data_IF_319587962923
#
_entry.id   IF_319587962923
#
_cell.length_a   1.000
_cell.length_b   1.000
_cell.length_c   1.000
_cell.angle_alpha   90.00
_cell.angle_beta   90.00
_cell.angle_gamma   90.00
#
_symmetry.space_group_name_H-M   'P 1'
#
loop_
_entity.id
_entity.type
_entity.pdbx_description
1 polymer ?
#
# COMPACT_ATOMS: atom_id res chain seq x y z
N UNK A 1 -26.46 -17.60 -68.52
CA UNK A 1 -26.36 -18.61 -67.61
C UNK A 1 -25.05 -18.50 -67.17
N UNK A 2 -23.97 -17.54 -67.85
CA UNK A 2 -22.19 -17.73 -67.33
C UNK A 2 -22.66 -16.04 -66.32
N UNK A 3 -23.28 -14.88 -66.78
CA UNK A 3 -23.39 -13.95 -66.00
C UNK A 3 -24.25 -13.93 -64.74
N UNK A 4 -24.89 -14.73 -64.08
CA UNK A 4 -25.26 -15.16 -63.50
C UNK A 4 -24.26 -15.74 -62.31
N UNK A 5 -23.55 -16.60 -62.92
CA UNK A 5 -22.64 -17.52 -62.03
C UNK A 5 -21.19 -16.55 -61.84
N UNK A 6 -20.13 -15.91 -62.58
CA UNK A 6 -20.20 -14.71 -61.81
C UNK A 6 -20.50 -13.79 -61.06
N UNK A 7 -21.97 -13.53 -61.01
CA UNK A 7 -22.41 -12.77 -60.29
C UNK A 7 -22.33 -12.80 -58.85
N UNK A 8 -23.03 -14.16 -58.99
CA UNK A 8 -23.10 -15.15 -57.58
C UNK A 8 -20.95 -15.31 -56.96
N UNK A 9 -20.02 -15.55 -57.68
CA UNK A 9 -18.73 -15.65 -57.47
C UNK A 9 -18.21 -14.57 -56.93
N UNK A 10 -18.61 -12.98 -57.32
CA UNK A 10 -17.97 -11.93 -57.25
C UNK A 10 -18.86 -11.67 -55.20
N UNK A 11 -20.20 -11.85 -54.99
CA UNK A 11 -20.64 -11.26 -53.74
C UNK A 11 -20.18 -12.70 -53.03
N UNK A 12 -19.71 -14.25 -53.25
CA UNK A 12 -19.32 -14.50 -52.32
C UNK A 12 -17.82 -14.29 -52.20
N UNK A 13 -16.94 -13.81 -52.72
CA UNK A 13 -15.83 -13.23 -52.48
C UNK A 13 -15.75 -12.09 -51.73
N UNK A 14 -16.44 -11.17 -51.95
CA UNK A 14 -17.19 -9.97 -51.17
C UNK A 14 -17.07 -10.43 -49.41
N UNK A 15 -17.98 -10.88 -49.41
CA UNK A 15 -19.03 -11.40 -48.50
C UNK A 15 -18.08 -12.01 -47.61
N UNK A 16 -17.49 -12.74 -48.16
CA UNK A 16 -15.90 -13.67 -47.29
C UNK A 16 -14.52 -12.84 -46.78
N UNK A 17 -14.30 -12.33 -47.72
CA UNK A 17 -13.81 -10.77 -47.64
C UNK A 17 -14.18 -9.53 -46.49
N UNK A 18 -15.62 -9.35 -46.32
CA UNK A 18 -15.72 -8.69 -45.52
C UNK A 18 -16.04 -9.31 -43.89
N UNK A 19 -16.19 -10.60 -44.19
CA UNK A 19 -16.21 -12.10 -42.53
C UNK A 19 -15.08 -11.94 -42.31
N UNK A 20 -13.25 -11.73 -43.09
CA UNK A 20 -12.52 -12.04 -42.52
C UNK A 20 -12.40 -10.64 -41.92
N UNK A 21 -12.40 -9.55 -42.57
CA UNK A 21 -11.60 -8.45 -41.96
C UNK A 21 -12.81 -7.70 -40.54
N UNK A 22 -13.94 -7.66 -40.54
CA UNK A 22 -14.79 -8.11 -40.04
C UNK A 22 -15.06 -8.68 -38.81
N UNK A 23 -14.52 -10.28 -38.30
CA UNK A 23 -13.76 -10.87 -37.43
C UNK A 23 -12.76 -10.53 -37.12
N UNK A 24 -11.88 -10.07 -37.91
CA UNK A 24 -10.52 -9.82 -37.57
C UNK A 24 -10.54 -8.14 -36.61
N UNK A 25 -11.32 -7.65 -36.72
CA UNK A 25 -11.47 -6.25 -36.10
C UNK A 25 -11.86 -6.41 -34.96
N UNK A 26 -13.04 -6.91 -35.08
CA UNK A 26 -13.93 -7.70 -33.76
C UNK A 26 -13.33 -8.45 -33.08
N UNK A 27 -12.46 -9.56 -33.16
CA UNK A 27 -11.27 -10.00 -32.55
C UNK A 27 -10.62 -8.78 -31.88
N UNK A 28 -9.55 -8.35 -32.38
CA UNK A 28 -8.99 -7.42 -31.95
C UNK A 28 -9.75 -6.04 -31.13
N UNK A 29 -10.82 -5.84 -31.59
CA UNK A 29 -11.48 -5.00 -30.29
C UNK A 29 -12.09 -5.87 -28.78
N UNK A 30 -12.22 -6.64 -29.05
CA UNK A 30 -12.51 -7.75 -28.17
C UNK A 30 -11.20 -7.83 -27.03
N UNK A 31 -9.83 -8.26 -27.43
CA UNK A 31 -8.81 -8.44 -27.28
C UNK A 31 -8.06 -7.04 -26.23
N UNK A 32 -8.42 -6.08 -26.51
CA UNK A 32 -7.77 -4.43 -26.41
C UNK A 32 -8.81 -3.95 -25.02
N UNK A 33 -10.03 -4.80 -24.74
CA UNK A 33 -10.79 -4.69 -24.00
C UNK A 33 -10.41 -5.17 -22.48
N UNK A 34 -10.09 -6.79 -23.25
CA UNK A 34 -9.54 -7.03 -21.54
C UNK A 34 -8.22 -7.23 -21.22
N UNK A 35 -7.35 -6.31 -22.14
CA UNK A 35 -5.82 -5.81 -21.25
C UNK A 35 -6.03 -4.59 -20.54
N UNK A 36 -6.95 -3.98 -20.76
CA UNK A 36 -7.44 -2.33 -20.30
C UNK A 36 -8.18 -2.77 -18.90
N UNK A 37 -8.91 -3.66 -18.58
CA UNK A 37 -9.68 -4.51 -17.96
C UNK A 37 -8.48 -4.87 -16.59
N UNK A 38 -7.52 -5.99 -16.88
CA UNK A 38 -6.32 -6.09 -15.65
C UNK A 38 -5.22 -4.99 -15.27
N UNK A 39 -5.16 -4.68 -15.93
CA UNK A 39 -4.68 -3.44 -15.40
C UNK A 39 -5.28 -2.33 -14.79
N UNK A 40 -6.24 -1.72 -14.83
CA UNK A 40 -7.04 -1.13 -13.84
C UNK A 40 -7.00 -1.50 -12.42
N UNK A 41 -7.45 -2.76 -12.36
CA UNK A 41 -8.00 -3.96 -10.98
C UNK A 41 -5.82 -4.03 -10.52
N UNK A 42 -5.03 -4.25 -11.30
CA UNK A 42 -3.88 -4.35 -10.48
C UNK A 42 -3.22 -2.77 -10.04
N UNK A 43 -3.43 -1.51 -10.81
CA UNK A 43 -3.32 -0.43 -10.39
C UNK A 43 -4.40 -0.42 -8.92
N UNK A 44 -5.25 -0.58 -9.36
CA UNK A 44 -6.37 0.19 -7.81
C UNK A 44 -6.30 -0.96 -6.39
N UNK A 45 -5.54 -1.99 -6.85
CA UNK A 45 -5.32 -3.02 -5.44
C UNK A 45 -4.18 -2.34 -5.09
N UNK A 46 -2.62 -1.97 -5.91
CA UNK A 46 -1.47 -1.24 -5.39
C UNK A 46 -1.97 0.00 -4.73
N UNK A 47 -3.02 1.17 -4.82
CA UNK A 47 -3.25 2.07 -4.53
C UNK A 47 -3.84 1.72 -3.37
N UNK A 48 -4.65 0.86 -3.32
CA UNK A 48 -5.42 0.14 -1.88
C UNK A 48 -4.54 -0.22 -0.87
N UNK A 49 -3.12 -0.94 -1.06
CA UNK A 49 -2.05 -1.49 -0.48
C UNK A 49 -1.06 0.04 0.18
N UNK A 50 -0.95 0.74 -0.93
CA UNK A 50 -0.30 2.21 -0.43
C UNK A 50 -1.20 2.53 0.56
N UNK A 51 -2.04 3.02 0.42
CA UNK A 51 -3.05 3.81 1.61
C UNK A 51 -3.28 3.02 3.07
N UNK A 52 -2.95 1.89 2.88
CA UNK A 52 -3.35 0.66 3.92
C UNK A 52 -2.08 0.85 4.41
N UNK A 53 -1.03 0.86 4.48
CA UNK A 53 0.68 1.00 4.66
C UNK A 53 0.58 2.54 4.81
N UNK A 54 0.49 3.54 4.55
CA UNK A 54 0.06 4.95 4.98
C UNK A 54 -0.66 5.48 6.20
N UNK A 55 -1.65 4.31 6.09
CA UNK A 55 -2.82 4.69 7.77
C UNK A 55 -2.24 4.35 8.57
N UNK A 56 -1.28 2.91 8.57
CA UNK A 56 -0.46 2.42 9.64
C UNK A 56 0.65 2.78 9.77
N UNK A 57 1.35 3.56 9.24
CA UNK A 57 2.59 4.41 9.43
C UNK A 57 1.92 6.14 10.19
N UNK A 58 0.56 6.41 9.76
CA UNK A 58 0.49 7.81 10.17
C UNK A 58 0.10 7.34 12.15
N UNK A 59 -0.52 6.04 12.37
CA UNK A 59 -0.84 5.64 13.38
C UNK A 59 0.45 5.84 14.23
N UNK A 60 1.20 4.72 13.72
CA UNK A 60 2.12 4.26 14.47
C UNK A 60 3.25 5.89 15.15
N UNK A 61 2.97 6.84 14.21
CA UNK A 61 3.59 8.16 13.79
C UNK A 61 3.50 8.75 15.53
N UNK A 62 2.15 8.87 15.30
CA UNK A 62 0.90 9.53 16.63
C UNK A 62 1.10 8.63 17.82
N UNK A 63 0.96 7.07 17.60
CA UNK A 63 1.72 6.46 18.52
C UNK A 63 2.86 7.00 19.48
N UNK A 64 3.96 6.94 18.66
CA UNK A 64 5.48 7.14 19.05
C UNK A 64 5.15 8.60 19.51
N UNK A 65 4.43 9.51 18.87
CA UNK A 65 4.65 10.95 19.69
C UNK A 65 3.51 10.84 21.11
N UNK A 66 2.62 10.28 20.97
CA UNK A 66 1.88 10.02 22.64
C UNK A 66 2.72 9.26 23.55
N UNK A 67 3.93 8.22 23.20
CA UNK A 67 4.42 7.30 23.68
C UNK A 67 5.57 8.13 24.19
N UNK A 68 6.23 9.48 23.25
CA UNK A 68 7.18 10.45 23.82
C UNK A 68 6.82 11.60 24.86
N UNK A 69 5.25 12.03 24.74
CA UNK A 69 4.99 13.13 25.45
C UNK A 69 4.44 12.00 27.07
N UNK A 70 4.10 11.06 26.85
CA UNK A 70 3.75 10.03 28.21
C UNK A 70 4.93 10.21 29.38
N UNK A 71 6.10 9.97 28.23
CA UNK A 71 7.72 9.89 29.07
C UNK A 71 7.84 11.55 29.18
N UNK A 72 7.67 12.09 28.36
CA UNK A 72 7.88 13.56 29.07
C UNK A 72 7.51 14.15 30.28
N UNK A 73 5.95 13.50 30.64
CA UNK A 73 5.51 14.09 31.41
C UNK A 73 6.31 13.37 32.65
N UNK A 74 6.72 11.71 32.26
CA UNK A 74 7.07 10.82 33.69
C UNK A 74 8.48 11.71 34.06
N UNK A 75 9.10 12.22 33.24
CA UNK A 75 10.42 12.52 33.64
C UNK A 75 10.47 13.66 33.78
N UNK A 76 9.50 14.65 33.53
CA UNK A 76 9.08 15.96 34.86
C UNK A 76 8.60 16.01 35.94
N UNK A 77 7.50 14.68 36.08
CA UNK A 77 7.32 14.52 37.60
C UNK A 77 8.36 13.87 38.38
N UNK A 78 9.55 13.01 37.58
CA UNK A 78 10.29 13.25 38.34
C UNK A 78 11.12 13.70 38.67
N UNK A 79 11.19 15.07 37.92
CA UNK A 79 12.45 15.80 38.41
C UNK A 79 11.92 16.65 39.57
N UNK A 80 10.60 16.74 39.47
CA UNK A 80 10.04 17.61 40.47
C UNK A 80 10.34 16.54 41.56
N UNK A 81 10.53 15.55 42.17
CA UNK A 81 10.57 15.12 43.18
C UNK A 81 12.16 14.79 43.43
N UNK A 82 12.88 15.29 42.76
CA UNK A 82 14.84 15.57 42.58
C UNK A 82 15.18 14.27 42.49
N UNK A 83 14.60 13.20 41.57
CA UNK A 83 14.96 12.44 40.34
C UNK A 83 15.31 12.74 39.50
N UNK A 84 16.49 12.47 38.68
CA UNK A 84 17.02 12.68 37.58
C UNK A 84 16.72 11.61 36.64
N UNK A 85 15.77 11.91 35.28
CA UNK A 85 15.99 10.49 34.43
C UNK A 85 16.45 10.65 33.28
N UNK A 86 17.39 9.75 32.71
CA UNK A 86 18.29 9.47 32.06
C UNK A 86 17.95 8.54 30.81
N UNK A 87 17.25 8.46 29.66
CA UNK A 87 17.18 6.95 28.85
C UNK A 87 18.15 6.92 27.45
N UNK A 88 18.91 6.48 27.99
CA UNK A 88 19.70 6.11 26.62
C UNK A 88 19.32 4.74 25.80
N UNK A 89 18.23 4.78 24.91
CA UNK A 89 17.98 4.06 23.91
C UNK A 89 17.24 2.96 24.71
N UNK A 90 17.62 1.67 24.50
CA UNK A 90 17.47 0.59 26.17
C UNK A 90 17.50 0.91 27.54
N UNK A 91 18.44 1.64 27.58
CA UNK A 91 18.69 2.02 29.16
C UNK A 91 18.09 2.99 30.20
N UNK A 92 17.30 2.92 31.53
CA UNK A 92 16.91 3.55 31.52
C UNK A 92 17.63 3.80 33.20
N UNK A 93 17.88 5.27 33.26
CA UNK A 93 19.01 5.39 34.76
C UNK A 93 18.10 6.62 35.28
N UNK A 94 18.38 6.43 36.70
CA UNK A 94 17.41 7.21 37.76
C UNK A 94 18.15 7.29 38.78
N UNK A 95 18.63 8.36 38.99
CA UNK A 95 19.57 9.17 39.76
C UNK A 95 18.42 9.85 40.73
N UNK A 96 18.77 9.66 42.06
CA UNK A 96 18.34 10.62 43.04
C UNK A 96 19.57 11.49 43.56
N UNK A 97 18.70 12.51 44.12
CA UNK A 97 19.87 13.53 44.90
C UNK A 97 19.90 13.11 46.15
N UNK A 98 19.66 11.72 46.61
CA UNK A 98 20.46 11.30 47.89
C UNK A 98 21.58 10.32 47.15
N UNK A 99 21.92 10.09 46.34
CA UNK A 99 22.75 9.42 45.49
C UNK A 99 22.56 8.04 45.07
N UNK A 100 21.43 7.85 45.15
CA UNK A 100 20.71 6.32 44.92
C UNK A 100 20.67 6.39 43.48
N UNK A 101 21.71 5.59 42.61
CA UNK A 101 21.26 5.71 41.27
C UNK A 101 21.15 3.59 40.70
N UNK A 102 19.90 3.81 40.01
CA UNK A 102 19.26 2.71 39.57
C UNK A 102 19.31 2.60 38.30
N UNK A 103 20.03 1.38 37.53
CA UNK A 103 20.08 1.52 36.00
C UNK A 103 19.32 0.00 35.92
N UNK A 104 17.68 0.21 35.01
CA UNK A 104 17.38 -0.61 34.42
C UNK A 104 16.82 -0.73 33.13
N UNK A 105 17.40 -1.88 32.34
CA UNK A 105 16.78 -2.14 31.05
C UNK A 105 15.62 -2.27 30.67
N UNK A 106 15.10 -1.56 29.34
CA UNK A 106 13.73 -2.01 28.86
C UNK A 106 13.64 -2.82 28.53
N UNK A 107 12.91 -3.55 28.72
CA UNK A 107 12.21 -5.35 28.14
C UNK A 107 11.35 -5.37 27.56
N UNK A 108 11.53 -5.91 26.76
CA UNK A 108 10.00 -6.19 25.35
C UNK A 108 9.28 -6.88 26.10
N UNK A 109 8.29 -6.33 27.32
CA UNK A 109 7.29 -7.65 27.55
C UNK A 109 6.50 -8.18 26.18
N UNK A 110 6.46 -9.49 26.18
CA UNK A 110 6.02 -10.33 24.86
C UNK A 110 4.59 -10.36 25.67
N UNK A 111 3.83 -10.19 25.08
CA UNK A 111 2.05 -10.86 25.22
C UNK A 111 1.87 -11.75 24.06
#
# INVERSE_FOLDING_TARGET
>A
METVNTALSTVSILMTLCAVCGGFLAWRTGATRTANEVQQRVIDALNTELDTLRARLDTIAREKTRLEAVIAAICAAMRNRGMSVDIQGELVLIQDVQGGSIATRIQQIKE
#
